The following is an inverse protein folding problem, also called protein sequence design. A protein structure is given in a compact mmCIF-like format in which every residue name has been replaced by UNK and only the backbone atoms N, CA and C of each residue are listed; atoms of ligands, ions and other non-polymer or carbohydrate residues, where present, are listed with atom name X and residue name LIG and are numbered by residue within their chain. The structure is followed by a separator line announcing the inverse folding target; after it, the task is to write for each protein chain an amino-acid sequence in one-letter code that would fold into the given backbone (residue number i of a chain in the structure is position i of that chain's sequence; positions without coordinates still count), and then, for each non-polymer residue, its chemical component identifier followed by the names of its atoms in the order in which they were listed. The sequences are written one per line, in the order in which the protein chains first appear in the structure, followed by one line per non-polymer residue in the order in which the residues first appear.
data_IF_235758598349
#
_entry.id   IF_235758598349
#
_cell.length_a   1.000
_cell.length_b   1.000
_cell.length_c   1.000
_cell.angle_alpha   90.00
_cell.angle_beta   90.00
_cell.angle_gamma   90.00
#
_symmetry.space_group_name_H-M   'P 1'
#
loop_
_entity.id
_entity.type
_entity.pdbx_description
1 polymer ?
#
# COMPACT_ATOMS: atom_id res chain seq x y z
N UNK A 1 2.36 -24.60 -10.37
CA UNK A 1 2.21 -23.65 -8.93
C UNK A 1 2.77 -24.34 -7.88
N UNK A 2 3.60 -22.87 -7.44
CA UNK A 2 4.84 -23.82 -6.40
C UNK A 2 4.25 -23.60 -4.80
N UNK A 3 5.08 -24.53 -3.99
CA UNK A 3 4.78 -24.58 -2.73
C UNK A 3 4.50 -23.34 -2.04
N UNK A 4 4.08 -23.12 -0.64
CA UNK A 4 4.22 -22.27 0.16
C UNK A 4 5.50 -21.61 0.78
N UNK A 5 6.36 -23.02 0.88
CA UNK A 5 7.82 -22.97 0.89
C UNK A 5 8.62 -22.36 -0.08
N UNK A 6 8.26 -22.85 -1.22
CA UNK A 6 9.29 -22.48 -2.27
C UNK A 6 9.04 -21.01 -2.83
N UNK A 7 7.76 -20.59 -2.20
CA UNK A 7 7.71 -18.77 -2.33
C UNK A 7 8.24 -18.18 -1.22
N UNK A 8 8.40 -18.70 -0.07
CA UNK A 8 9.33 -18.34 0.73
C UNK A 8 10.87 -18.01 0.90
N UNK A 9 11.02 -19.28 0.05
CA UNK A 9 12.79 -19.37 -0.29
C UNK A 9 12.61 -18.66 -1.33
N UNK A 10 12.04 -18.16 -2.03
CA UNK A 10 12.22 -16.97 -3.28
C UNK A 10 12.12 -15.58 -3.00
N UNK A 11 10.85 -15.17 -1.90
CA UNK A 11 11.37 -13.99 -1.26
C UNK A 11 12.76 -13.86 -0.60
N UNK A 12 12.93 -12.52 -1.28
CA UNK A 12 14.20 -12.10 -0.74
C UNK A 12 14.47 -12.02 0.58
N UNK A 13 15.14 -12.14 1.72
CA UNK A 13 15.03 -12.02 3.10
C UNK A 13 15.20 -10.00 3.25
N UNK A 14 14.87 -9.18 3.44
CA UNK A 14 14.51 -8.14 3.45
C UNK A 14 14.11 -7.13 2.43
N UNK A 15 13.01 -7.63 1.89
CA UNK A 15 12.43 -6.58 0.54
C UNK A 15 11.63 -5.86 1.32
N UNK A 16 11.91 -4.40 0.78
CA UNK A 16 10.82 -3.74 1.52
C UNK A 16 9.62 -3.30 0.55
N UNK A 17 8.78 -2.95 1.27
CA UNK A 17 6.86 -2.73 0.25
C UNK A 17 6.89 -1.54 0.78
N UNK A 18 5.64 -0.79 -0.38
CA UNK A 18 5.06 0.21 -0.27
C UNK A 18 3.55 -0.37 -0.56
N UNK A 19 2.86 0.13 0.73
CA UNK A 19 1.46 -0.47 0.49
C UNK A 19 0.44 0.25 -0.41
N UNK A 20 -0.78 0.17 -1.09
CA UNK A 20 -1.60 1.04 -1.04
C UNK A 20 -2.36 1.41 0.03
N UNK A 21 -2.53 2.86 -0.04
CA UNK A 21 -3.46 3.09 1.53
C UNK A 21 -4.34 2.22 1.91
N UNK A 22 -3.69 1.12 3.00
CA UNK A 22 -4.74 0.09 3.39
C UNK A 22 -5.08 0.34 4.96
N UNK A 23 -5.16 -0.74 5.43
CA UNK A 23 -5.08 -1.02 6.91
C UNK A 23 -4.19 -1.27 7.70
N UNK A 24 -3.77 -0.78 8.46
CA UNK A 24 -2.08 -0.77 9.53
C UNK A 24 -2.47 -0.26 10.36
N UNK A 25 -2.41 -1.24 11.68
CA UNK A 25 -2.80 -0.44 12.90
C UNK A 25 -2.50 0.18 13.23
N UNK A 26 -2.49 1.53 13.66
CA UNK A 26 -2.10 2.83 14.49
C UNK A 26 -1.43 3.57 13.35
N UNK A 27 -1.73 3.57 11.59
CA UNK A 27 -1.52 4.01 11.42
C UNK A 27 -2.60 4.68 10.48
N UNK A 28 -2.76 6.20 10.54
CA UNK A 28 -3.21 6.68 9.79
C UNK A 28 -3.97 6.09 7.88
N UNK A 29 -5.17 5.54 7.73
CA UNK A 29 -5.90 5.78 6.25
C UNK A 29 -6.19 7.08 5.60
N UNK A 30 -5.32 7.53 3.88
CA UNK A 30 -5.58 8.61 3.56
C UNK A 30 -6.69 8.98 2.19
N UNK A 31 -7.35 7.75 2.10
CA UNK A 31 -8.62 6.62 1.16
C UNK A 31 -8.81 7.99 0.56
N UNK A 32 -9.75 9.24 1.18
CA UNK A 32 -10.60 10.35 0.90
C UNK A 32 -10.92 11.31 2.15
N UNK A 33 -9.91 11.83 2.73
CA UNK A 33 -10.54 12.48 3.30
C UNK A 33 -11.48 13.42 3.55
N UNK A 34 -11.99 14.06 2.75
CA UNK A 34 -13.85 14.52 2.55
C UNK A 34 -14.45 13.55 2.93
N UNK A 35 -14.52 12.07 2.73
CA UNK A 35 -15.13 11.18 2.92
C UNK A 35 -15.29 10.63 4.26
N UNK A 36 -14.00 10.17 4.91
CA UNK A 36 -13.51 8.97 5.86
C UNK A 36 -12.19 10.04 6.53
N UNK A 37 -12.92 10.97 7.43
CA UNK A 37 -11.80 11.60 8.35
C UNK A 37 -11.14 10.44 9.33
N UNK A 38 -9.87 10.93 9.38
CA UNK A 38 -8.99 10.58 10.72
C UNK A 38 -9.53 9.18 10.95
N UNK A 39 -9.44 8.35 9.47
CA UNK A 39 -9.47 6.74 10.00
C UNK A 39 -8.02 6.39 10.38
N UNK A 40 -8.16 5.67 11.22
CA UNK A 40 -6.94 4.82 12.13
C UNK A 40 -7.44 3.71 12.59
N UNK A 41 -7.16 2.54 11.49
CA UNK A 41 -7.32 1.22 11.92
C UNK A 41 -7.00 0.55 13.52
N UNK A 42 -7.61 -0.07 13.85
CA UNK A 42 -7.50 -0.61 15.04
C UNK A 42 -7.03 -2.35 14.54
N UNK A 43 -6.80 -3.04 13.28
CA UNK A 43 -6.58 -4.18 13.11
C UNK A 43 -5.63 -3.81 11.69
N UNK A 44 -4.93 -4.66 11.37
CA UNK A 44 -4.20 -5.15 10.22
C UNK A 44 -4.91 -5.49 9.19
N UNK A 45 -5.02 -5.17 7.81
CA UNK A 45 -5.36 -5.81 6.74
C UNK A 45 -4.59 -7.70 6.89
N UNK A 46 -4.94 -8.57 6.35
CA UNK A 46 -4.54 -9.70 6.34
C UNK A 46 -3.25 -9.48 5.88
N UNK A 47 -2.61 -9.04 4.76
CA UNK A 47 -1.16 -9.10 3.97
C UNK A 47 -0.63 -8.42 4.30
N UNK A 48 -0.91 -7.48 5.34
CA UNK A 48 0.12 -6.68 6.25
C UNK A 48 0.90 -7.58 7.41
N UNK A 49 -0.09 -8.23 7.95
CA UNK A 49 0.26 -9.45 8.72
C UNK A 49 1.41 -10.43 7.85
N UNK A 50 0.98 -11.27 6.96
CA UNK A 50 1.74 -12.24 6.11
C UNK A 50 2.59 -11.55 5.58
N UNK A 51 3.07 -10.00 5.19
CA UNK A 51 4.62 -9.28 5.03
C UNK A 51 5.22 -9.40 6.07
N UNK A 52 4.72 -9.03 7.15
CA UNK A 52 5.26 -8.85 8.54
C UNK A 52 5.97 -9.94 8.96
N UNK A 53 5.18 -11.23 8.83
CA UNK A 53 5.51 -12.81 9.45
C UNK A 53 6.33 -13.79 8.18
N UNK A 54 6.83 -12.96 7.09
CA UNK A 54 7.71 -13.23 6.11
C UNK A 54 9.16 -12.47 6.05
N UNK A 55 9.27 -11.54 6.93
CA UNK A 55 10.72 -10.39 7.32
C UNK A 55 10.56 -9.67 6.13
N UNK A 56 8.93 -9.40 5.53
CA UNK A 56 8.86 -7.97 5.00
C UNK A 56 9.07 -6.94 5.26
N UNK A 57 9.76 -5.99 5.25
CA UNK A 57 9.34 -4.46 5.76
C UNK A 57 8.77 -3.86 5.17
N UNK A 58 7.58 -3.31 6.00
CA UNK A 58 6.21 -1.85 5.08
C UNK A 58 7.21 -0.70 5.48
N UNK A 59 7.55 0.34 4.36
CA UNK A 59 8.32 1.70 4.41
C UNK A 59 7.16 2.64 4.42
N UNK A 60 6.46 2.80 3.41
CA UNK A 60 5.75 3.93 3.59
C UNK A 60 3.97 3.09 2.85
N UNK A 61 3.02 3.90 2.85
CA UNK A 61 1.71 4.29 2.21
C UNK A 61 1.93 4.37 0.60
N UNK A 62 1.65 4.06 -0.26
CA UNK A 62 1.07 4.61 -1.75
C UNK A 62 -0.14 5.19 -1.36
N UNK A 63 0.01 6.32 -2.19
CA UNK A 63 -1.40 7.05 -2.55
C UNK A 63 -2.28 6.30 -3.81
N UNK A 64 -3.46 6.84 -3.60
CA UNK A 64 -4.27 6.38 -4.92
C UNK A 64 -5.42 6.84 -5.36
N UNK A 65 -6.05 6.99 -5.59
CA UNK A 65 -7.15 7.79 -5.92
C UNK A 65 -8.41 8.30 -5.03
N UNK A 66 -8.83 9.07 -5.15
CA UNK A 66 -10.21 8.76 -3.75
C UNK A 66 -11.05 7.95 -4.46
N UNK A 67 -11.15 7.25 -3.46
CA UNK A 67 -12.29 5.85 -3.10
C UNK A 67 -11.40 4.87 -4.03
N UNK A 68 -10.47 4.79 -4.61
CA UNK A 68 -10.53 3.76 -5.64
C UNK A 68 -10.94 3.88 -6.80
N UNK A 69 -12.04 5.12 -7.04
CA UNK A 69 -12.93 5.22 -8.52
C UNK A 69 -12.95 5.52 -9.14
N UNK A 70 -11.32 6.09 -9.63
CA UNK A 70 -10.79 6.27 -10.79
C UNK A 70 -9.75 5.17 -11.39
N UNK A 71 -9.49 5.13 -12.62
CA UNK A 71 -8.24 4.08 -13.46
C UNK A 71 -6.99 5.02 -13.43
N UNK A 72 -6.86 6.28 -13.38
CA UNK A 72 -6.25 7.65 -13.56
C UNK A 72 -5.76 8.08 -12.08
N UNK A 73 -4.40 8.65 -11.98
CA UNK A 73 -4.25 8.99 -10.55
C UNK A 73 -4.43 10.27 -10.66
N UNK A 74 -5.07 11.31 -10.97
CA UNK A 74 -5.60 12.97 -10.97
C UNK A 74 -6.00 12.83 -9.70
N UNK A 75 -6.69 12.65 -9.03
CA UNK A 75 -7.62 12.38 -8.18
C UNK A 75 -7.54 11.74 -6.50
N UNK A 76 -5.90 11.50 -6.70
CA UNK A 76 -5.30 11.58 -5.40
C UNK A 76 -5.69 12.71 -4.92
N UNK A 77 -5.88 12.78 -3.04
CA UNK A 77 -6.64 13.73 -2.84
C UNK A 77 -4.99 14.28 -1.61
N UNK A 78 -3.81 14.07 -2.57
CA UNK A 78 -2.27 14.11 -2.25
C UNK A 78 -1.73 14.84 -3.83
N UNK A 79 -2.80 14.85 -4.50
CA UNK A 79 -2.10 15.48 -6.22
C UNK A 79 -2.12 14.32 -6.62
N UNK A 80 -1.99 14.66 -8.45
CA UNK A 80 -1.78 13.42 -9.28
C UNK A 80 -0.39 13.07 -9.18
N UNK A 81 -0.41 11.33 -9.32
CA UNK A 81 0.91 10.57 -9.17
C UNK A 81 1.32 10.52 -10.91
N UNK A 82 2.20 10.93 -11.13
CA UNK A 82 3.36 11.30 -11.83
C UNK A 82 4.05 10.18 -12.78
N UNK A 83 3.42 9.86 -14.23
CA UNK A 83 4.19 8.22 -14.78
C UNK A 83 5.81 8.78 -14.51
N UNK A 84 6.51 7.91 -14.34
CA UNK A 84 8.02 7.93 -14.34
C UNK A 84 8.59 7.82 -15.65
N UNK A 85 8.09 7.34 -16.87
CA UNK A 85 8.73 7.12 -17.70
C UNK A 85 7.86 8.62 -19.10
N UNK A 86 7.22 9.49 -18.80
CA UNK A 86 6.42 10.24 -19.75
C UNK A 86 6.83 11.47 -18.52
N UNK A 87 6.73 11.97 -17.17
CA UNK A 87 7.42 12.94 -16.72
C UNK A 87 9.08 13.23 -16.67
N UNK A 88 9.99 12.15 -17.03
CA UNK A 88 11.23 12.57 -16.68
C UNK A 88 11.75 13.89 -18.11
N UNK A 89 11.68 14.74 -17.76
CA UNK A 89 11.96 15.66 -19.03
C UNK A 89 12.31 17.30 -17.80
#
# INVERSE_FOLDING_TARGET
MGTPQQWKEALQTDYTNCLKDIAQVGVQCQFDPDVVKDLIPQVDATIVYRILENAGIIHKKATCESMTHCPAPFISPHGAVQDLYTNAS
#
